data_IF_260783273353
#
_entry.id   IF_260783273353
#
_cell.length_a   1.000
_cell.length_b   1.000
_cell.length_c   1.000
_cell.angle_alpha   90.00
_cell.angle_beta   90.00
_cell.angle_gamma   90.00
#
_symmetry.space_group_name_H-M   'P 1'
#
loop_
_entity.id
_entity.type
_entity.pdbx_description
1 polymer ?
#
# COMPACT_ATOMS: atom_id res chain seq x y z
N UNK A 1 8.97 0.49 38.04
CA UNK A 1 8.81 -0.90 37.20
C UNK A 1 7.12 -0.58 36.73
N UNK A 2 7.25 -0.03 35.58
CA UNK A 2 8.06 -0.72 34.18
C UNK A 2 6.49 -1.09 33.40
N UNK A 3 5.79 0.02 32.83
CA UNK A 3 4.76 -0.15 31.64
C UNK A 3 5.63 -0.96 30.86
N UNK A 4 4.74 -2.00 30.67
CA UNK A 4 4.86 -3.05 29.34
C UNK A 4 5.63 -2.19 27.99
N UNK A 5 6.55 -1.73 27.72
CA UNK A 5 6.78 -1.34 26.90
C UNK A 5 6.07 -1.70 25.44
N UNK A 6 4.94 -1.68 25.09
CA UNK A 6 4.02 -1.90 24.14
C UNK A 6 5.61 -1.83 23.41
N UNK A 7 5.80 -3.47 22.55
CA UNK A 7 6.65 -3.52 21.59
C UNK A 7 6.52 -2.85 20.04
N UNK A 8 7.35 -0.77 20.24
CA UNK A 8 6.79 -0.19 19.36
C UNK A 8 7.85 -1.08 17.99
N UNK A 9 7.60 -1.78 17.75
CA UNK A 9 8.33 -2.52 16.57
C UNK A 9 7.31 -2.64 15.10
N UNK A 10 6.32 -2.23 15.78
CA UNK A 10 4.84 -2.05 14.52
C UNK A 10 5.06 -0.40 13.79
N UNK A 11 6.66 -0.13 13.18
CA UNK A 11 6.54 0.96 12.51
C UNK A 11 6.72 0.98 10.99
N UNK A 12 6.47 -0.59 10.47
CA UNK A 12 6.23 -0.85 9.24
C UNK A 12 4.82 0.00 8.73
N UNK A 13 5.02 0.84 7.75
CA UNK A 13 3.85 1.56 7.31
C UNK A 13 2.88 0.45 6.75
N UNK A 14 1.73 -0.19 7.72
CA UNK A 14 0.80 -1.35 7.73
C UNK A 14 0.02 -1.29 5.99
N UNK A 15 0.72 -2.22 5.44
CA UNK A 15 0.37 -2.21 3.93
C UNK A 15 -0.38 -1.63 3.50
N UNK A 16 -0.10 -0.31 3.41
CA UNK A 16 -0.35 1.15 2.87
C UNK A 16 -0.71 0.73 1.29
N UNK A 17 0.26 0.26 0.42
CA UNK A 17 0.29 -0.05 -1.14
C UNK A 17 -0.53 -1.39 -0.98
N UNK A 18 -0.99 -2.45 -0.16
CA UNK A 18 -2.30 -3.06 -0.29
C UNK A 18 -3.57 -2.33 -0.22
N UNK A 19 -3.70 -1.47 0.84
CA UNK A 19 -4.84 -1.06 0.69
C UNK A 19 -5.61 0.02 -0.19
N UNK A 20 -4.12 0.94 -0.70
CA UNK A 20 -4.61 1.51 -2.15
C UNK A 20 -4.65 0.93 -3.55
N UNK A 21 -4.11 -0.57 -3.40
CA UNK A 21 -4.36 -1.09 -5.00
C UNK A 21 -5.42 -1.91 -4.61
N UNK A 22 -6.25 -2.56 -3.66
CA UNK A 22 -7.85 -2.59 -3.10
C UNK A 22 -8.28 -1.64 -3.43
N UNK A 23 -8.46 -0.41 -3.12
CA UNK A 23 -9.30 0.85 -3.40
C UNK A 23 -9.39 0.99 -4.94
N UNK A 24 -8.13 1.42 -5.08
CA UNK A 24 -7.99 1.08 -6.85
C UNK A 24 -8.84 0.12 -7.82
N UNK A 25 -8.56 -1.24 -7.18
CA UNK A 25 -9.45 -2.03 -7.95
C UNK A 25 -11.31 -1.71 -7.90
N UNK A 26 -11.32 -1.90 -6.22
CA UNK A 26 -13.11 -1.38 -6.22
C UNK A 26 -13.67 -0.68 -6.85
N UNK A 27 -12.96 0.62 -7.25
CA UNK A 27 -13.54 1.68 -7.64
C UNK A 27 -13.22 1.61 -9.53
N UNK A 28 -12.74 0.98 -9.56
CA UNK A 28 -11.77 0.94 -11.17
C UNK A 28 -10.87 2.38 -11.35
N UNK A 29 -10.41 2.95 -10.40
CA UNK A 29 -9.77 3.70 -10.51
C UNK A 29 -8.24 4.26 -11.04
N UNK A 30 -7.54 4.95 -11.65
CA UNK A 30 -5.81 4.82 -11.58
C UNK A 30 -5.42 4.61 -10.60
N UNK A 31 -3.82 4.52 -10.54
CA UNK A 31 -3.17 4.43 -9.26
C UNK A 31 -1.95 5.59 -9.76
N UNK A 32 -2.03 6.64 -9.13
CA UNK A 32 -1.02 7.19 -8.89
C UNK A 32 0.16 7.29 -8.08
N UNK A 33 1.58 6.31 -8.77
CA UNK A 33 2.49 6.67 -7.23
C UNK A 33 3.30 6.33 -8.02
N UNK A 34 4.90 7.05 -7.77
CA UNK A 34 5.88 6.99 -7.92
C UNK A 34 7.01 5.65 -7.75
N UNK A 35 6.20 4.75 -6.66
CA UNK A 35 6.86 3.75 -6.41
C UNK A 35 6.92 2.60 -7.01
N UNK A 36 8.10 2.03 -7.69
CA UNK A 36 8.36 1.26 -8.79
C UNK A 36 7.75 -0.39 -8.50
N UNK A 37 7.29 -0.58 -7.37
CA UNK A 37 7.11 -2.38 -7.08
C UNK A 37 5.71 -2.27 -6.93
N UNK A 38 5.23 -0.82 -6.61
CA UNK A 38 3.80 -0.78 -6.77
C UNK A 38 3.25 -0.55 -7.98
N UNK A 39 3.61 -0.25 -8.90
CA UNK A 39 3.19 0.04 -10.11
C UNK A 39 3.44 -1.03 -10.79
N UNK A 40 4.65 -2.00 -10.54
CA UNK A 40 4.79 -3.50 -11.47
C UNK A 40 3.35 -4.24 -10.86
N UNK A 41 3.29 -4.35 -9.24
CA UNK A 41 1.61 -5.12 -8.66
C UNK A 41 0.58 -4.55 -9.13
N UNK A 42 0.27 -3.27 -9.27
CA UNK A 42 -0.54 -2.61 -10.11
C UNK A 42 -1.02 -3.00 -11.52
N UNK A 43 -0.13 -2.91 -12.13
CA UNK A 43 0.14 -3.42 -13.63
C UNK A 43 -0.33 -5.25 -13.82
N UNK A 44 0.17 -5.95 -13.23
CA UNK A 44 0.04 -7.23 -12.96
C UNK A 44 -1.42 -7.57 -12.71
N UNK A 45 -1.93 -6.54 -12.15
CA UNK A 45 -3.61 -6.66 -11.69
C UNK A 45 -4.34 -6.46 -12.71
N UNK A 46 -4.09 -5.37 -13.27
CA UNK A 46 -4.78 -4.94 -14.29
C UNK A 46 -5.26 -3.47 -13.74
N UNK A 47 -4.86 -2.66 -12.68
CA UNK A 47 -5.19 -1.25 -12.43
C UNK A 47 -4.18 -0.48 -13.42
N UNK A 48 -4.56 0.64 -14.00
CA UNK A 48 -4.27 2.00 -14.97
C UNK A 48 -3.33 2.65 -13.71
N UNK A 49 -2.00 2.45 -13.96
CA UNK A 49 -1.03 3.28 -13.56
C UNK A 49 -0.96 4.64 -14.22
N UNK A 50 -0.97 5.76 -13.46
CA UNK A 50 -0.67 7.33 -13.53
C UNK A 50 0.54 8.24 -13.20
N UNK A 51 1.65 9.08 -13.84
CA UNK A 51 2.66 9.25 -13.23
C UNK A 51 3.89 8.28 -13.14
#
# INVERSE_FOLDING_TARGET
MGIPSADRSASGPVCLDAAYLELALRHELPLATLDRDLRFKAKTLGVKVIG
#
